data_IF_532286560576
#
_entry.id   IF_532286560576
#
_cell.length_a   1.000
_cell.length_b   1.000
_cell.length_c   1.000
_cell.angle_alpha   90.00
_cell.angle_beta   90.00
_cell.angle_gamma   90.00
#
_symmetry.space_group_name_H-M   'P 1'
#
loop_
_entity.id
_entity.type
_entity.pdbx_description
1 polymer ?
#
# COMPACT_ATOMS: atom_id res chain seq x y z
N UNK A 1 4.90 -12.07 -22.03
CA UNK A 1 5.15 -10.90 -21.31
C UNK A 1 6.15 -10.98 -20.60
N UNK A 2 7.07 -10.02 -19.66
CA UNK A 2 7.97 -10.59 -18.99
C UNK A 2 7.70 -11.21 -17.90
N UNK A 3 6.47 -10.51 -17.32
CA UNK A 3 5.74 -10.91 -15.99
C UNK A 3 5.40 -12.59 -16.18
N UNK A 4 5.38 -13.21 -17.28
CA UNK A 4 5.02 -14.92 -17.51
C UNK A 4 6.69 -15.05 -17.24
N UNK A 5 7.49 -15.17 -17.82
CA UNK A 5 8.59 -15.12 -17.80
C UNK A 5 9.54 -15.14 -16.59
N UNK A 6 9.19 -14.24 -15.71
CA UNK A 6 9.24 -14.04 -14.57
C UNK A 6 8.72 -14.83 -13.63
N UNK A 7 7.79 -15.16 -13.83
CA UNK A 7 7.08 -16.07 -12.70
C UNK A 7 7.30 -17.88 -13.68
N UNK A 8 7.58 -18.28 -14.62
CA UNK A 8 7.89 -19.16 -14.99
C UNK A 8 9.22 -19.73 -14.93
N UNK A 9 10.15 -18.42 -14.44
CA UNK A 9 11.11 -18.53 -14.33
C UNK A 9 11.97 -19.13 -13.09
N UNK A 10 11.10 -18.53 -11.73
CA UNK A 10 11.67 -18.41 -10.71
C UNK A 10 10.92 -19.55 -9.54
N UNK A 11 9.51 -19.95 -10.41
CA UNK A 11 8.72 -20.87 -9.45
C UNK A 11 8.33 -20.77 -8.32
N UNK A 12 7.93 -19.16 -8.30
CA UNK A 12 7.46 -18.77 -6.90
C UNK A 12 5.86 -18.93 -6.60
N UNK A 13 5.55 -19.04 -5.29
CA UNK A 13 3.87 -19.48 -5.18
C UNK A 13 3.61 -17.80 -4.74
N UNK A 14 4.81 -16.82 -4.34
CA UNK A 14 4.23 -15.48 -3.57
C UNK A 14 4.97 -14.29 -4.90
N UNK A 15 4.33 -13.11 -4.80
CA UNK A 15 5.23 -12.10 -5.48
C UNK A 15 4.21 -11.00 -5.54
N UNK A 16 5.10 -10.11 -5.16
CA UNK A 16 4.87 -8.35 -4.96
C UNK A 16 5.37 -7.81 -6.08
N UNK A 17 4.23 -6.94 -7.13
CA UNK A 17 4.55 -5.99 -7.96
C UNK A 17 4.06 -4.21 -7.89
N UNK A 18 4.97 -4.10 -8.37
CA UNK A 18 4.88 -2.45 -7.45
C UNK A 18 3.87 -1.26 -8.79
N UNK A 19 3.84 -1.81 -9.99
CA UNK A 19 3.23 -0.88 -10.55
C UNK A 19 2.16 -1.71 -11.35
N UNK A 20 2.16 -3.06 -11.63
CA UNK A 20 1.03 -3.54 -12.57
C UNK A 20 -0.13 -3.74 -11.73
N UNK A 21 -1.28 -3.24 -11.33
CA UNK A 21 -2.74 -2.53 -10.30
C UNK A 21 -2.93 -1.59 -10.26
N UNK A 22 -2.02 -0.36 -10.18
CA UNK A 22 -2.06 0.82 -9.49
C UNK A 22 -1.54 2.01 -11.25
N UNK A 23 -0.80 1.53 -12.36
CA UNK A 23 -0.12 2.13 -13.37
C UNK A 23 -1.04 1.53 -14.13
N UNK A 24 -1.64 2.89 -15.06
CA UNK A 24 -1.86 2.75 -16.38
C UNK A 24 -0.82 3.77 -17.47
N UNK A 25 -0.63 3.48 -18.61
CA UNK A 25 0.44 4.20 -19.22
C UNK A 25 -0.25 4.29 -20.42
N UNK A 26 -0.24 5.49 -21.35
CA UNK A 26 -0.39 5.54 -22.49
C UNK A 26 0.81 6.08 -23.33
N UNK A 27 0.89 5.21 -24.83
CA UNK A 27 1.80 5.89 -25.51
C UNK A 27 1.48 6.50 -27.07
N UNK A 28 2.09 7.39 -27.51
CA UNK A 28 1.55 8.04 -28.30
C UNK A 28 2.24 8.11 -29.17
N UNK A 29 3.44 7.18 -29.76
CA UNK A 29 4.23 6.90 -30.53
C UNK A 29 3.26 7.12 -32.13
N UNK A 30 3.95 7.84 -33.50
CA UNK A 30 3.16 7.70 -34.44
C UNK A 30 3.24 6.53 -35.18
N UNK A 31 2.36 6.13 -35.42
CA UNK A 31 2.15 4.59 -35.96
C UNK A 31 1.94 3.35 -35.03
N UNK A 32 2.22 3.52 -33.99
CA UNK A 32 1.66 2.30 -32.62
C UNK A 32 1.34 3.39 -30.92
N UNK A 33 -0.23 3.82 -32.01
CA UNK A 33 -0.96 4.33 -30.42
C UNK A 33 -1.31 3.33 -29.22
N UNK A 34 -0.94 3.69 -28.20
CA UNK A 34 -1.65 2.69 -26.95
C UNK A 34 -1.67 3.36 -25.84
N UNK A 35 -3.32 3.11 -25.85
CA UNK A 35 -3.98 3.97 -24.39
C UNK A 35 -4.03 3.04 -22.93
N UNK A 36 -4.48 4.18 -22.50
CA UNK A 36 -4.73 3.73 -20.94
C UNK A 36 -5.88 2.33 -20.89
N UNK A 37 -6.52 1.83 -21.99
CA UNK A 37 -7.44 1.04 -22.15
C UNK A 37 -7.04 -0.36 -22.48
N UNK A 38 -5.77 -0.04 -23.43
CA UNK A 38 -4.91 -1.64 -23.74
C UNK A 38 -3.88 -1.80 -22.84
N UNK A 39 -2.99 -0.62 -21.68
CA UNK A 39 -2.76 -0.66 -20.67
C UNK A 39 -3.43 -1.44 -19.65
N UNK A 40 -4.70 -1.06 -19.23
CA UNK A 40 -5.64 -1.84 -18.58
C UNK A 40 -6.30 -3.61 -18.92
N UNK A 41 -6.07 -3.53 -20.32
CA UNK A 41 -6.37 -4.95 -20.74
C UNK A 41 -4.92 -6.29 -20.30
N UNK A 42 -3.81 -5.55 -21.10
CA UNK A 42 -2.64 -5.97 -20.38
C UNK A 42 -2.17 -6.25 -19.14
N UNK A 43 -2.61 -5.42 -18.64
CA UNK A 43 -2.42 -5.42 -16.75
C UNK A 43 -3.26 -6.62 -16.51
N UNK A 44 -4.43 -6.55 -16.88
CA UNK A 44 -5.47 -7.86 -16.59
C UNK A 44 -5.32 -8.95 -16.93
N UNK A 45 -4.74 -9.28 -17.99
CA UNK A 45 -4.09 -10.44 -18.52
C UNK A 45 -2.82 -10.83 -17.91
N UNK A 46 -2.16 -10.33 -17.60
CA UNK A 46 -0.62 -10.22 -16.33
C UNK A 46 -1.24 -10.52 -15.18
N UNK A 47 -2.22 -10.20 -14.21
CA UNK A 47 -3.02 -10.59 -13.36
C UNK A 47 -3.14 -11.78 -13.23
N UNK A 48 -4.23 -11.91 -14.41
CA UNK A 48 -5.02 -13.48 -14.61
C UNK A 48 -3.77 -14.23 -14.75
N UNK A 49 -2.90 -14.32 -15.75
CA UNK A 49 -1.83 -15.05 -15.84
C UNK A 49 -1.03 -15.45 -14.65
N UNK A 50 -0.81 -14.48 -13.87
CA UNK A 50 -0.02 -14.69 -12.16
C UNK A 50 -0.56 -15.65 -11.42
N UNK A 51 -2.27 -15.57 -11.36
CA UNK A 51 -3.28 -16.23 -10.38
C UNK A 51 -3.55 -17.69 -10.96
N UNK A 52 -3.53 -17.99 -12.48
CA UNK A 52 -3.67 -19.36 -13.19
C UNK A 52 -2.72 -20.13 -13.14
N UNK A 53 -1.36 -19.66 -12.98
CA UNK A 53 0.03 -20.20 -13.05
C UNK A 53 0.93 -20.21 -11.61
N UNK A 54 -0.12 -20.41 -10.44
CA UNK A 54 0.72 -20.52 -9.23
C UNK A 54 0.93 -19.63 -8.80
N UNK A 55 0.50 -18.36 -8.79
CA UNK A 55 1.29 -17.16 -7.78
C UNK A 55 -0.55 -17.49 -6.78
N UNK A 56 -0.12 -17.99 -5.38
CA UNK A 56 -1.39 -18.17 -4.64
C UNK A 56 -1.11 -16.64 -3.67
N UNK A 57 -0.24 -15.93 -3.90
CA UNK A 57 -0.07 -14.91 -2.83
C UNK A 57 0.17 -13.40 -3.87
N UNK A 58 -0.53 -12.57 -4.21
CA UNK A 58 -0.12 -11.71 -5.25
C UNK A 58 -0.58 -10.29 -4.20
N UNK A 59 0.96 -9.66 -3.95
CA UNK A 59 0.60 -8.07 -3.36
C UNK A 59 1.05 -7.13 -4.26
N UNK A 60 -0.23 -6.21 -4.41
CA UNK A 60 -0.12 -4.96 -5.44
C UNK A 60 0.31 -3.75 -4.21
N UNK A 61 0.76 -2.68 -4.93
CA UNK A 61 0.86 -1.35 -4.42
C UNK A 61 -0.32 -0.81 -4.73
N UNK A 62 -0.85 -0.51 -3.98
CA UNK A 62 -2.02 0.38 -3.89
C UNK A 62 -2.84 0.44 -5.44
N UNK A 63 -3.69 -1.15 -4.98
CA UNK A 63 -3.81 -0.89 -6.54
C UNK A 63 -5.08 -0.24 -6.56
N UNK A 64 -5.54 -0.68 -7.74
CA UNK A 64 -6.78 0.08 -8.46
C UNK A 64 -7.79 -0.87 -8.54
N UNK A 65 -9.10 -0.57 -8.62
CA UNK A 65 -10.45 -1.45 -8.91
C UNK A 65 -10.60 -2.56 -9.35
N UNK A 66 -9.79 -2.31 -10.90
CA UNK A 66 -9.82 -3.61 -11.42
C UNK A 66 -8.98 -5.01 -11.35
N UNK A 67 -7.63 -4.64 -10.19
CA UNK A 67 -7.06 -5.33 -9.76
C UNK A 67 -7.10 -5.87 -8.33
N UNK A 68 -8.54 -5.74 -7.56
CA UNK A 68 -9.14 -5.57 -6.53
C UNK A 68 -9.03 -7.44 -6.01
N UNK A 69 -9.30 -7.96 -7.42
CA UNK A 69 -10.26 -9.47 -7.43
C UNK A 69 -9.01 -10.56 -7.50
N UNK A 70 -7.76 -9.64 -7.85
CA UNK A 70 -6.08 -10.40 -7.75
C UNK A 70 -5.55 -10.47 -6.92
N UNK A 71 -5.76 -9.09 -5.92
CA UNK A 71 -5.00 -8.71 -4.65
C UNK A 71 -4.92 -9.92 -3.39
N UNK A 72 -4.19 -10.42 -3.20
CA UNK A 72 -3.94 -10.89 -1.63
C UNK A 72 -4.12 -10.09 -0.36
N UNK A 73 -3.06 -9.14 -1.00
CA UNK A 73 -2.83 -7.79 -0.18
C UNK A 73 -2.26 -6.56 -1.02
N UNK A 74 -2.82 -5.20 0.01
CA UNK A 74 -2.01 -4.39 -0.56
C UNK A 74 -1.28 -3.40 0.11
N UNK A 75 -0.16 -3.03 -0.37
CA UNK A 75 1.06 -2.55 0.22
C UNK A 75 0.84 -1.01 -0.33
N UNK A 76 1.64 -0.19 0.98
CA UNK A 76 1.29 1.35 0.93
C UNK A 76 0.89 1.90 0.40
N UNK A 77 -0.28 1.44 0.81
CA UNK A 77 -1.73 2.67 1.01
C UNK A 77 -1.80 4.03 1.36
N UNK A 78 -1.98 4.83 0.97
CA UNK A 78 -2.04 6.12 1.16
C UNK A 78 -2.90 6.62 2.69
N UNK A 79 -2.74 7.18 4.12
CA UNK A 79 -3.63 7.30 4.67
C UNK A 79 -4.97 8.46 4.60
N UNK A 80 -4.41 9.41 3.15
CA UNK A 80 -5.64 10.40 2.78
C UNK A 80 -5.81 10.28 1.40
N UNK A 81 -6.83 10.45 1.52
CA UNK A 81 -7.34 10.63 -0.19
C UNK A 81 -7.11 12.10 -1.11
N UNK A 82 -6.99 11.86 -2.17
CA UNK A 82 -6.41 13.26 -2.85
C UNK A 82 -7.76 14.57 -2.69
N UNK A 83 -6.68 15.39 -1.89
CA UNK A 83 -8.01 16.50 -1.61
C UNK A 83 -8.00 17.53 -2.96
N UNK A 84 -9.30 17.92 -3.24
CA UNK A 84 -9.77 18.97 -4.15
C UNK A 84 -10.65 19.93 -2.94
N UNK A 85 -10.08 20.75 -4.08
CA UNK A 85 -10.46 22.32 -3.16
C UNK A 85 -12.25 22.36 -3.10
N UNK A 86 -13.08 21.34 -3.60
CA UNK A 86 -14.73 21.08 -3.61
C UNK A 86 -14.59 19.77 -2.05
N UNK A 87 -13.80 19.80 -1.55
CA UNK A 87 -13.95 18.81 -0.65
C UNK A 87 -14.08 19.54 1.01
N UNK A 88 -14.90 19.57 1.63
CA UNK A 88 -14.74 20.48 3.01
C UNK A 88 -13.42 19.27 4.22
N UNK A 89 -13.43 17.79 4.19
CA UNK A 89 -12.21 17.31 4.76
C UNK A 89 -11.90 15.88 4.07
N UNK A 90 -11.05 15.52 4.43
CA UNK A 90 -10.74 14.03 3.41
C UNK A 90 -11.15 12.88 4.57
N UNK A 91 -11.69 11.97 3.78
CA UNK A 91 -12.31 10.18 4.48
C UNK A 91 -11.39 9.52 3.88
N UNK A 92 -11.08 8.43 4.28
CA UNK A 92 -9.87 7.20 4.01
C UNK A 92 -11.25 6.76 3.24
N UNK A 93 -11.39 7.35 2.35
CA UNK A 93 -12.25 6.50 0.93
C UNK A 93 -12.12 5.28 0.70
N UNK A 94 -10.86 4.69 0.60
CA UNK A 94 -9.83 3.79 -0.24
C UNK A 94 -10.18 2.46 0.90
N UNK A 95 -9.92 3.37 2.28
CA UNK A 95 -9.89 1.94 3.02
C UNK A 95 -11.27 1.39 3.06
N UNK A 96 -12.17 2.30 3.54
CA UNK A 96 -13.31 1.99 3.56
C UNK A 96 -13.78 1.34 2.39
N UNK A 97 -13.18 1.19 0.86
CA UNK A 97 -14.50 0.21 0.46
C UNK A 97 -13.17 -1.25 0.41
N UNK A 98 -11.88 -1.06 0.79
CA UNK A 98 -10.94 -2.78 0.73
C UNK A 98 -11.09 -3.25 2.11
N UNK A 99 -11.68 -2.25 2.96
CA UNK A 99 -11.67 -3.16 4.42
C UNK A 99 -12.61 -4.46 4.36
N UNK A 100 -11.98 -5.32 5.00
CA UNK A 100 -12.88 -6.87 4.72
C UNK A 100 -12.98 -7.20 3.02
N UNK A 101 -11.94 -6.86 2.43
CA UNK A 101 -11.90 -7.46 0.58
C UNK A 101 -10.39 -8.20 1.13
N UNK A 102 -9.20 -7.65 1.44
CA UNK A 102 -7.76 -8.18 1.36
C UNK A 102 -7.53 -7.17 2.56
N UNK A 103 -6.08 -7.47 2.77
CA UNK A 103 -4.85 -6.78 3.85
C UNK A 103 -4.57 -5.78 3.24
N UNK A 104 -4.54 -4.66 4.26
CA UNK A 104 -3.86 -3.84 3.39
C UNK A 104 -2.66 -2.74 4.76
N UNK A 105 -1.48 -2.06 4.33
CA UNK A 105 -0.53 -2.00 5.00
C UNK A 105 -0.52 -0.30 4.40
N UNK A 106 -0.51 0.85 5.48
CA UNK A 106 -0.34 1.68 5.45
C UNK A 106 0.72 2.45 4.86
N UNK A 107 1.39 3.52 4.96
CA UNK A 107 2.42 4.04 4.37
C UNK A 107 3.35 3.52 5.36
N UNK A 108 4.85 3.40 4.48
CA UNK A 108 6.04 2.65 5.65
C UNK A 108 6.79 3.76 7.17
N UNK A 109 6.52 3.78 7.75
CA UNK A 109 6.87 4.51 9.27
C UNK A 109 8.06 5.23 8.84
N UNK A 110 9.57 4.22 8.81
CA UNK A 110 10.61 4.65 8.26
C UNK A 110 10.85 5.13 7.15
N UNK A 111 10.29 5.38 6.33
CA UNK A 111 10.44 5.78 5.04
C UNK A 111 10.44 7.45 4.99
N UNK A 112 11.28 7.89 4.82
CA UNK A 112 11.51 9.37 4.12
C UNK A 112 10.80 10.48 4.99
N UNK A 113 9.89 10.42 6.19
CA UNK A 113 9.11 11.53 6.52
C UNK A 113 9.68 12.27 7.77
N UNK A 114 9.66 13.06 8.21
CA UNK A 114 9.43 13.62 9.44
C UNK A 114 8.53 13.73 10.39
N UNK A 115 7.49 12.79 10.22
CA UNK A 115 6.01 12.91 11.01
C UNK A 115 6.77 11.66 12.02
N UNK A 116 6.72 11.58 13.10
CA UNK A 116 6.72 10.80 14.03
C UNK A 116 5.87 9.51 14.18
N UNK A 117 6.31 8.04 15.07
CA UNK A 117 5.70 7.32 15.05
C UNK A 117 4.33 7.23 15.85
N UNK A 118 3.99 8.20 16.65
CA UNK A 118 2.96 8.68 17.01
C UNK A 118 1.52 9.34 15.55
N UNK A 119 2.21 10.10 15.08
CA UNK A 119 0.83 10.44 13.68
C UNK A 119 0.82 9.03 12.60
N UNK A 120 1.66 7.85 12.54
CA UNK A 120 1.68 7.46 12.15
C UNK A 120 0.63 6.20 12.57
N UNK A 121 0.59 5.99 13.77
CA UNK A 121 -0.20 5.36 14.54
C UNK A 121 -1.89 5.75 14.62
N UNK A 122 -1.43 6.75 14.67
CA UNK A 122 -2.58 7.64 14.53
C UNK A 122 -3.66 7.73 13.01
N UNK A 123 -3.18 7.45 12.13
CA UNK A 123 -3.09 7.08 10.97
C UNK A 123 -3.71 5.09 10.54
N UNK A 124 -2.83 4.67 11.47
CA UNK A 124 -2.98 3.60 10.76
C UNK A 124 -4.67 3.24 11.97
N UNK A 125 -4.86 3.97 13.12
CA UNK A 125 -5.70 3.38 14.03
C UNK A 125 -7.19 4.55 13.33
N UNK A 126 -7.12 5.32 12.34
CA UNK A 126 -8.07 6.00 11.40
C UNK A 126 -8.43 5.11 10.45
N UNK A 127 -7.24 4.26 9.92
CA UNK A 127 -7.39 3.44 8.42
C UNK A 127 -7.84 1.85 8.82
N UNK A 128 -7.66 1.63 9.76
CA UNK A 128 -7.69 -0.11 10.04
C UNK A 128 -6.19 -0.60 9.04
N UNK A 129 -5.82 0.44 8.73
CA UNK A 129 -4.66 -0.01 7.81
C UNK A 129 -3.47 -0.94 9.40
N UNK A 130 -2.54 -1.79 8.15
CA UNK A 130 -1.76 -3.04 9.17
C UNK A 130 -0.59 -2.27 9.05
N UNK A 131 0.53 -2.37 9.54
CA UNK A 131 2.38 -1.52 10.03
C UNK A 131 2.73 -1.88 9.34
N UNK A 132 3.34 -1.27 8.30
CA UNK A 132 4.48 -1.44 7.46
C UNK A 132 5.57 -0.11 7.84
N UNK A 133 6.65 -1.31 7.92
CA UNK A 133 8.15 -0.85 8.01
C UNK A 133 9.16 -1.27 6.76
N UNK A 134 9.70 -0.77 6.47
CA UNK A 134 11.45 -0.87 5.36
C UNK A 134 12.86 -1.15 6.27
N UNK A 135 13.19 -2.42 5.93
CA UNK A 135 14.57 -2.16 7.13
C UNK A 135 15.91 -2.76 5.43
N UNK A 136 16.83 -1.80 5.86
CA UNK A 136 18.16 -1.95 5.05
C UNK A 136 19.21 -2.85 6.24
N UNK A 137 19.57 -3.84 5.82
CA UNK A 137 20.81 -4.49 6.50
C UNK A 137 21.97 -3.78 6.85
N UNK A 138 22.49 -3.15 5.90
CA UNK A 138 23.43 -2.26 5.84
C UNK A 138 23.20 -0.56 6.47
N UNK A 139 23.97 0.03 6.48
CA UNK A 139 23.77 1.41 7.05
C UNK A 139 23.55 2.08 5.23
N UNK A 140 22.06 2.62 5.36
CA UNK A 140 21.54 2.99 4.08
C UNK A 140 21.88 4.67 4.12
N UNK A 141 22.51 5.47 4.63
CA UNK A 141 22.93 7.03 4.74
C UNK A 141 23.28 6.89 3.49
N UNK A 142 24.11 5.98 2.49
CA UNK A 142 24.59 6.86 1.04
C UNK A 142 23.52 6.70 0.38
N UNK A 143 22.00 6.42 0.45
CA UNK A 143 20.80 6.12 -0.37
C UNK A 143 20.41 7.92 -0.68
N UNK A 144 20.70 8.75 0.34
CA UNK A 144 20.50 9.91 0.38
C UNK A 144 20.51 10.86 -0.72
N UNK A 145 21.65 10.37 -1.72
CA UNK A 145 22.31 10.86 -2.88
C UNK A 145 21.87 10.16 -4.13
N UNK A 146 20.79 9.39 -4.24
CA UNK A 146 20.21 8.65 -5.02
C UNK A 146 18.99 8.42 -5.13
N UNK A 147 18.51 8.46 -6.33
CA UNK A 147 16.53 8.33 -6.28
C UNK A 147 16.00 7.40 -5.09
N UNK A 148 16.82 6.47 -4.62
CA UNK A 148 16.34 6.20 -3.10
C UNK A 148 16.23 6.95 -1.66
N UNK A 149 16.77 7.99 -2.24
CA UNK A 149 17.18 9.15 -0.64
C UNK A 149 16.27 8.48 0.20
N UNK A 150 14.51 8.28 0.23
CA UNK A 150 13.73 8.22 1.28
C UNK A 150 13.98 7.11 1.96
N UNK A 151 14.78 6.48 1.66
CA UNK A 151 14.91 5.25 2.15
C UNK A 151 16.51 5.27 3.34
N UNK A 152 17.15 6.44 3.31
CA UNK A 152 18.44 6.76 3.66
C UNK A 152 18.40 6.53 5.47
N UNK A 153 17.51 6.18 6.08
CA UNK A 153 17.11 5.92 7.27
C UNK A 153 16.82 4.28 8.22
N UNK A 154 16.80 3.44 6.66
CA UNK A 154 16.13 2.51 7.32
C UNK A 154 16.63 1.15 7.78
N UNK A 155 18.17 1.57 8.41
CA UNK A 155 18.84 0.48 8.74
C UNK A 155 18.04 0.09 10.01
N UNK A 156 17.98 -1.80 10.11
CA UNK A 156 17.65 -2.23 11.01
C UNK A 156 17.85 -2.20 12.36
N UNK A 157 18.74 -2.10 12.70
CA UNK A 157 19.22 -1.99 14.37
C UNK A 157 18.90 -0.62 14.86
N UNK A 158 18.43 0.49 14.14
CA UNK A 158 18.26 1.73 14.19
C UNK A 158 16.64 1.48 15.08
N UNK A 159 15.91 0.71 13.60
CA UNK A 159 14.27 0.35 14.13
C UNK A 159 14.08 -0.26 15.30
N UNK A 160 14.50 -1.49 15.71
CA UNK A 160 13.99 -2.29 16.68
C UNK A 160 13.45 -2.41 17.74
N UNK A 161 13.60 -1.47 18.38
CA UNK A 161 12.99 -0.72 19.74
C UNK A 161 11.12 0.16 19.08
N UNK A 162 11.26 0.86 18.45
CA UNK A 162 10.14 1.98 17.14
C UNK A 162 9.57 0.41 17.05
N UNK A 163 9.66 -0.24 16.31
CA UNK A 163 8.41 -1.05 15.97
C UNK A 163 8.17 -1.59 17.39
N UNK A 164 8.64 -2.53 17.71
CA UNK A 164 7.86 -3.35 19.48
C UNK A 164 7.15 -1.90 19.89
N UNK A 165 7.36 -0.94 19.82
CA UNK A 165 6.54 0.23 20.55
C UNK A 165 5.23 0.28 19.93
N UNK A 166 5.56 0.50 17.97
CA UNK A 166 4.56 0.63 17.52
C UNK A 166 3.23 -0.80 17.25
N UNK A 167 3.86 -1.75 17.11
CA UNK A 167 3.28 -2.94 17.17
C UNK A 167 2.27 -3.31 18.62
N UNK A 168 2.70 -3.09 19.75
CA UNK A 168 2.54 -3.62 21.01
C UNK A 168 1.09 -2.46 21.41
N UNK A 169 1.48 -0.73 20.81
CA UNK A 169 0.70 0.10 21.12
C UNK A 169 -0.81 -0.11 20.13
N UNK A 170 -0.65 -0.61 19.04
CA UNK A 170 -1.76 -1.13 18.04
C UNK A 170 -2.80 -2.44 18.52
N UNK A 171 -2.04 -3.36 18.81
CA UNK A 171 -2.13 -4.37 19.26
C UNK A 171 -2.68 -4.47 21.10
N UNK A 172 -2.29 -3.42 21.66
CA UNK A 172 -3.33 -3.47 22.98
C UNK A 172 -4.71 -2.71 22.79
N UNK A 173 -5.15 -1.60 21.39
CA UNK A 173 -6.35 -1.27 21.14
C UNK A 173 -7.06 -2.28 20.52
N UNK A 174 -6.64 -2.88 19.79
CA UNK A 174 -7.46 -4.32 19.48
C UNK A 174 -8.13 -4.36 18.12
N UNK A 175 -7.71 -3.80 17.55
CA UNK A 175 -8.64 -3.48 15.81
C UNK A 175 -8.34 -4.17 15.06
N UNK A 176 -7.54 -5.04 15.33
CA UNK A 176 -7.14 -6.49 14.09
C UNK A 176 -7.90 -7.53 13.93
N UNK A 177 -8.41 -7.84 13.00
CA UNK A 177 -9.56 -8.22 11.81
C UNK A 177 -11.05 -7.82 12.40
N UNK A 178 -10.73 -6.21 13.02
CA UNK A 178 -12.52 -5.48 12.99
C UNK A 178 -12.55 -4.70 11.51
N UNK A 179 -13.69 -5.32 10.83
CA UNK A 179 -14.21 -4.10 9.92
C UNK A 179 -14.07 -2.63 9.90
N UNK A 180 -13.26 -1.39 9.66
CA UNK A 180 -14.11 -0.21 9.48
C UNK A 180 -15.10 0.11 8.89
N UNK A 181 -16.44 0.54 9.80
CA UNK A 181 -17.85 0.85 9.31
C UNK A 181 -17.80 2.01 9.46
N UNK A 182 -17.32 2.81 10.27
CA UNK A 182 -17.69 4.28 9.94
C UNK A 182 -16.62 5.28 10.28
N UNK A 183 -16.39 6.64 9.01
CA UNK A 183 -15.66 7.44 9.79
C UNK A 183 -16.29 9.05 9.76
N UNK A 184 -16.07 9.50 10.86
CA UNK A 184 -17.09 10.60 10.61
C UNK A 184 -16.36 12.37 11.67
N UNK A 185 -16.34 12.97 10.98
CA UNK A 185 -15.35 14.82 11.15
C UNK A 185 -16.75 14.76 12.70
N UNK A 186 -16.52 15.23 13.91
CA UNK A 186 -17.08 15.70 15.17
C UNK A 186 -16.64 16.78 15.54
N UNK A 187 -15.23 17.23 15.29
CA UNK A 187 -14.90 18.90 15.16
C UNK A 187 -13.56 18.89 14.67
N UNK A 188 -13.01 20.04 14.58
CA UNK A 188 -11.99 20.66 13.55
C UNK A 188 -10.82 19.60 14.12
N UNK A 189 -10.63 18.98 13.32
CA UNK A 189 -9.12 17.95 12.90
C UNK A 189 -9.46 16.82 14.42
N UNK A 190 -11.06 16.29 14.65
CA UNK A 190 -11.36 15.08 15.72
C UNK A 190 -12.13 14.30 15.08
N UNK A 191 -11.50 12.97 14.64
CA UNK A 191 -12.28 11.99 13.91
C UNK A 191 -12.64 10.85 14.62
N UNK A 192 -13.97 10.66 14.76
CA UNK A 192 -14.59 9.54 15.55
C UNK A 192 -14.33 8.26 14.58
N UNK A 193 -14.26 7.14 14.50
CA UNK A 193 -13.73 5.79 13.97
C UNK A 193 -14.34 5.06 14.67
N UNK A 194 -15.05 4.01 13.36
CA UNK A 194 -16.14 2.89 14.22
C UNK A 194 -15.36 1.55 13.55
N UNK A 195 -15.09 0.49 13.98
CA UNK A 195 -14.81 -0.38 14.06
C UNK A 195 -16.08 -1.44 14.31
N UNK A 196 -16.27 -2.88 13.70
CA UNK A 196 -17.38 -3.81 13.82
C UNK A 196 -16.32 -5.24 14.14
N UNK A 197 -16.31 -6.26 15.00
CA UNK A 197 -15.57 -7.62 14.77
C UNK A 197 -15.93 -8.00 15.56
#
# INVERSE_FOLDING_TARGET
TLVESYIDDIGLTSVSLKNLGSSLASDYKRRNEFFKENSLQESVKALEYATNNGIKNLSLYTPYDFAFKYASNALEVPYAATQYEVLDYSIPFYQLVVNGLFDYSGEVINAHDEKGNQWHIMHILETGSNVAFTFSYEDSTELIQTDYKYYYYTEYSKWTQDVKEVISTIDEIGIHGCELTNHQLVANNIYKVTYTG
#
